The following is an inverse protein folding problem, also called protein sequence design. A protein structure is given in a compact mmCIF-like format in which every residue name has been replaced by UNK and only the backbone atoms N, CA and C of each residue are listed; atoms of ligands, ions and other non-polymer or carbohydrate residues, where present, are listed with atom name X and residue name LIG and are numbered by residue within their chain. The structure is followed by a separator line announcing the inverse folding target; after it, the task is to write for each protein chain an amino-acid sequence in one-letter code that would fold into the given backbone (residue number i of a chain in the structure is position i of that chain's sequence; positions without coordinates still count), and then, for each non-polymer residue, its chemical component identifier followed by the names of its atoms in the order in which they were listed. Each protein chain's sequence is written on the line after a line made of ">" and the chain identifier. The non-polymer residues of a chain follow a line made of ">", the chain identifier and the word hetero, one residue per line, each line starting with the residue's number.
data_IF_026775387200
#
_entry.id   IF_026775387200
#
_cell.length_a   1.000
_cell.length_b   1.000
_cell.length_c   1.000
_cell.angle_alpha   90.00
_cell.angle_beta   90.00
_cell.angle_gamma   90.00
#
_symmetry.space_group_name_H-M   'P 1'
#
loop_
_entity.id
_entity.type
_entity.pdbx_description
1 polymer ?
#
# COMPACT_ATOMS: atom_id res chain seq x y z
N UNK A 1 1.25 22.50 -11.27
CA UNK A 1 0.32 21.97 -10.26
C UNK A 1 -0.02 21.02 -10.77
N UNK A 2 0.27 19.70 -9.90
CA UNK A 2 -0.04 17.90 -10.02
C UNK A 2 -1.40 17.80 -10.26
N UNK A 3 -2.14 17.29 -11.12
CA UNK A 3 -3.04 16.59 -11.66
C UNK A 3 -2.98 15.19 -11.12
N UNK A 4 -4.01 15.19 -9.95
CA UNK A 4 -4.00 13.80 -9.52
C UNK A 4 -5.50 13.15 -9.61
N UNK A 5 -5.54 11.83 -10.18
CA UNK A 5 -6.59 11.19 -10.27
C UNK A 5 -6.19 10.11 -9.28
N UNK A 6 -7.43 9.76 -8.83
CA UNK A 6 -8.17 8.57 -7.29
C UNK A 6 -8.35 7.18 -8.42
N UNK A 7 -8.26 6.33 -8.21
CA UNK A 7 -8.37 4.87 -8.55
C UNK A 7 -9.01 4.49 -7.18
N UNK A 8 -9.75 4.03 -7.01
CA UNK A 8 -10.43 3.74 -5.46
C UNK A 8 -10.81 4.93 -4.66
N UNK A 9 -12.17 4.80 -4.40
CA UNK A 9 -12.37 6.31 -3.41
C UNK A 9 -12.87 5.85 -2.06
N UNK A 10 -12.61 4.78 -1.87
CA UNK A 10 -12.86 3.76 -0.12
C UNK A 10 -12.78 4.67 0.94
N UNK A 11 -12.29 3.92 1.67
CA UNK A 11 -11.98 4.30 3.35
C UNK A 11 -10.40 4.89 3.50
N UNK A 12 -9.90 4.36 3.11
CA UNK A 12 -8.54 4.69 3.11
C UNK A 12 -8.20 5.74 2.46
N UNK A 13 -8.96 6.29 1.24
CA UNK A 13 -8.85 7.39 0.64
C UNK A 13 -9.34 8.67 1.72
N UNK A 14 -10.50 8.53 1.64
CA UNK A 14 -11.75 9.58 2.46
C UNK A 14 -11.27 9.82 3.81
N UNK A 15 -10.49 8.51 4.69
CA UNK A 15 -10.25 8.75 6.08
C UNK A 15 -8.37 9.27 6.11
N UNK A 16 -7.71 8.81 5.08
CA UNK A 16 -6.18 8.95 5.92
C UNK A 16 -5.81 9.50 4.39
N UNK A 17 -5.68 9.64 3.02
CA UNK A 17 -4.98 10.01 1.97
C UNK A 17 -5.99 11.69 2.02
N UNK A 18 -7.15 11.86 2.32
CA UNK A 18 -7.38 13.27 2.27
C UNK A 18 -7.06 14.16 3.45
N UNK A 19 -6.21 13.46 4.80
CA UNK A 19 -6.13 14.01 5.86
C UNK A 19 -4.15 14.51 5.26
N UNK A 20 -4.10 13.54 4.72
CA UNK A 20 -2.64 13.62 4.09
C UNK A 20 -2.79 14.81 3.11
N UNK A 21 -3.38 14.82 1.97
CA UNK A 21 -3.70 16.18 1.26
C UNK A 21 -4.03 17.82 1.86
N UNK A 22 -4.95 17.52 2.45
CA UNK A 22 -5.47 18.85 3.51
C UNK A 22 -3.87 19.42 3.89
N UNK A 23 -2.97 18.72 4.36
CA UNK A 23 -2.03 18.99 5.37
C UNK A 23 -0.94 19.24 4.28
N UNK A 24 -0.66 19.08 3.04
CA UNK A 24 0.17 19.29 1.51
C UNK A 24 -0.35 20.80 1.44
N UNK A 25 0.73 21.63 1.13
CA UNK A 25 0.70 23.14 0.30
C UNK A 25 -0.46 23.16 -1.39
N UNK A 26 -0.01 24.19 -2.06
CA UNK A 26 -0.73 24.50 -3.07
C UNK A 26 0.22 23.90 -4.32
N UNK A 27 0.34 22.87 -4.54
CA UNK A 27 1.54 22.52 -5.47
C UNK A 27 0.67 21.12 -6.70
N UNK A 28 -0.84 20.44 -5.91
CA UNK A 28 -1.58 19.24 -6.31
C UNK A 28 -2.91 20.25 -6.36
N UNK A 29 -3.68 19.44 -7.37
CA UNK A 29 -5.03 19.48 -6.74
C UNK A 29 -5.16 18.05 -7.70
N UNK A 30 -6.44 17.04 -7.01
CA UNK A 30 -7.42 15.94 -6.93
C UNK A 30 -8.16 16.66 -8.52
N UNK A 31 -7.82 16.12 -9.59
CA UNK A 31 -9.07 16.90 -10.65
C UNK A 31 -9.82 15.68 -10.81
N UNK A 32 -9.42 13.82 -10.87
CA UNK A 32 -10.83 13.38 -11.15
C UNK A 32 -11.00 12.45 -10.14
N UNK A 33 -11.52 11.18 -9.75
CA UNK A 33 -12.00 9.89 -9.18
C UNK A 33 -12.30 8.93 -10.10
N UNK A 34 -11.98 7.78 -9.92
CA UNK A 34 -13.01 6.07 -10.42
C UNK A 34 -12.72 5.40 -9.04
N UNK A 35 -14.38 5.27 -9.39
CA UNK A 35 -14.46 3.97 -7.68
C UNK A 35 -16.17 3.27 -8.63
N UNK A 36 -16.40 2.03 -8.58
CA UNK A 36 -17.59 1.24 -9.14
C UNK A 36 -19.10 1.64 -8.02
N UNK A 37 -18.40 2.48 -7.01
CA UNK A 37 -19.62 2.92 -5.94
C UNK A 37 -19.99 4.51 -6.26
N UNK A 38 -21.64 4.59 -6.74
CA UNK A 38 -21.44 6.02 -6.59
C UNK A 38 -21.12 6.73 -5.63
N UNK A 39 -21.92 6.01 -4.22
CA UNK A 39 -21.47 6.47 -3.23
C UNK A 39 -20.16 6.84 -2.74
N UNK A 40 -19.23 6.45 -3.30
CA UNK A 40 -17.79 6.24 -2.92
C UNK A 40 -17.16 7.34 -3.51
N UNK A 41 -18.21 7.52 -4.89
CA UNK A 41 -17.68 8.71 -5.73
C UNK A 41 -18.29 10.04 -5.41
N UNK A 42 -19.74 9.98 -4.58
CA UNK A 42 -19.82 11.37 -4.27
C UNK A 42 -19.50 12.16 -2.87
N UNK A 43 -19.33 10.76 -1.75
CA UNK A 43 -18.27 11.65 -0.95
C UNK A 43 -17.17 11.83 -0.94
N UNK A 44 -16.05 10.99 -1.69
CA UNK A 44 -14.68 11.57 -2.05
C UNK A 44 -14.62 13.28 -2.80
N UNK A 45 -16.04 12.80 -4.00
CA UNK A 45 -15.64 13.95 -4.86
C UNK A 45 -16.42 15.19 -3.83
N UNK A 46 -16.85 15.43 -2.96
CA UNK A 46 -17.34 16.44 -2.07
C UNK A 46 -16.06 16.73 -1.34
N UNK A 47 -15.45 15.66 -0.90
CA UNK A 47 -14.34 16.23 0.12
C UNK A 47 -12.90 16.76 -0.59
N UNK A 48 -12.86 16.18 -1.99
CA UNK A 48 -11.64 16.77 -2.95
C UNK A 48 -12.70 17.59 -3.38
N UNK A 49 -13.27 18.22 -4.11
CA UNK A 49 -13.67 19.33 -4.66
C UNK A 49 -14.09 18.60 -6.49
N UNK A 50 -14.19 17.30 -6.72
CA UNK A 50 -13.90 16.98 -7.92
C UNK A 50 -15.53 16.98 -8.19
N UNK A 51 -15.91 17.69 -9.34
CA UNK A 51 -16.74 17.61 -10.31
C UNK A 51 -17.79 16.39 -10.47
N UNK A 52 -19.18 16.27 -10.85
CA UNK A 52 -19.27 15.19 -11.05
C UNK A 52 -19.13 15.04 -12.55
N UNK A 53 -18.79 15.54 -13.43
CA UNK A 53 -18.35 14.84 -14.50
C UNK A 53 -16.78 14.41 -14.79
N UNK A 54 -16.41 14.57 -13.59
CA UNK A 54 -14.90 13.97 -13.08
C UNK A 54 -15.06 12.70 -12.49
N UNK A 55 -16.22 12.08 -11.97
CA UNK A 55 -16.59 11.22 -11.40
C UNK A 55 -16.62 10.19 -12.33
N UNK A 56 -16.06 9.03 -12.14
CA UNK A 56 -15.96 7.84 -13.23
C UNK A 56 -16.52 6.38 -12.36
N UNK A 57 -16.89 5.91 -13.00
CA UNK A 57 -16.91 4.30 -12.85
C UNK A 57 -16.48 3.40 -13.10
N UNK A 58 -15.45 3.82 -14.28
CA UNK A 58 -14.55 2.90 -14.44
C UNK A 58 -13.09 3.72 -14.84
N UNK A 59 -12.01 3.17 -14.06
CA UNK A 59 -10.84 3.85 -14.08
C UNK A 59 -10.07 4.03 -15.58
N UNK A 60 -10.36 3.15 -16.22
CA UNK A 60 -9.56 3.31 -17.99
C UNK A 60 -10.42 4.63 -18.76
N UNK A 61 -11.20 4.96 -18.19
CA UNK A 61 -11.79 5.85 -18.94
C UNK A 61 -11.71 7.17 -18.31
N UNK A 62 -11.78 7.15 -17.20
CA UNK A 62 -10.88 8.04 -16.66
C UNK A 62 -9.18 8.78 -17.46
N UNK A 63 -8.71 7.58 -17.28
CA UNK A 63 -7.30 7.46 -17.75
C UNK A 63 -7.65 8.35 -18.70
N UNK A 64 -8.23 7.71 -20.11
CA UNK A 64 -8.92 8.09 -21.38
C UNK A 64 -9.20 10.08 -21.82
N UNK A 65 -10.08 10.27 -20.69
CA UNK A 65 -11.09 11.33 -21.01
C UNK A 65 -10.31 12.49 -20.11
N UNK A 66 -8.96 12.47 -19.32
CA UNK A 66 -8.68 13.78 -18.64
C UNK A 66 -6.72 13.29 -18.44
N UNK A 67 -6.48 14.42 -18.81
CA UNK A 67 -4.85 14.64 -18.24
C UNK A 67 -4.70 14.75 -16.89
N UNK A 68 -3.74 13.34 -16.75
CA UNK A 68 -3.37 13.59 -15.09
C UNK A 68 -1.93 13.69 -14.72
N UNK A 69 -1.69 13.87 -14.01
CA UNK A 69 0.06 13.95 -13.95
C UNK A 69 0.76 12.40 -13.08
N UNK A 70 -0.53 12.10 -11.76
CA UNK A 70 -0.17 11.07 -11.15
C UNK A 70 -1.67 10.19 -10.72
N UNK A 71 -1.65 9.62 -10.08
CA UNK A 71 -2.56 8.46 -9.87
C UNK A 71 -2.33 8.17 -8.69
N UNK A 72 -3.37 7.87 -7.59
CA UNK A 72 -3.01 7.14 -6.49
C UNK A 72 -4.14 6.13 -7.11
N UNK A 73 -3.64 4.37 -6.57
CA UNK A 73 -4.14 3.07 -6.30
C UNK A 73 -4.58 2.88 -5.07
N UNK A 74 -6.11 2.91 -4.33
CA UNK A 74 -6.25 2.12 -3.19
C UNK A 74 -7.33 1.75 -3.09
N UNK A 75 -7.31 0.74 -4.50
CA UNK A 75 -8.75 -0.70 -4.44
C UNK A 75 -7.94 -1.41 -3.56
N UNK A 76 -8.91 -2.65 -3.59
CA UNK A 76 -8.20 -4.30 -3.28
C UNK A 76 -7.00 -4.37 -4.07
N UNK A 77 -6.12 -5.41 -3.02
CA UNK A 77 -4.68 -5.69 -3.54
C UNK A 77 -4.51 -6.45 -4.99
N UNK A 78 -5.54 -7.26 -5.34
CA UNK A 78 -5.25 -8.08 -6.58
C UNK A 78 -6.01 -7.11 -8.04
N UNK A 79 -6.02 -6.16 -7.63
CA UNK A 79 -6.37 -5.15 -9.09
C UNK A 79 -5.04 -3.51 -8.97
N UNK A 80 -3.70 -3.90 -7.94
CA UNK A 80 -2.98 -3.16 -8.23
C UNK A 80 -2.13 -3.11 -9.73
N UNK A 81 -2.04 -4.75 -9.91
CA UNK A 81 -0.79 -4.78 -11.09
C UNK A 81 -1.64 -4.17 -12.28
N UNK A 82 -3.16 -4.48 -12.86
CA UNK A 82 -3.58 -4.11 -14.46
C UNK A 82 -3.44 -2.87 -14.02
N UNK A 83 -3.89 -2.18 -13.23
CA UNK A 83 -4.63 -0.37 -12.53
C UNK A 83 -3.07 0.16 -12.86
N UNK A 84 -2.17 -0.40 -12.68
CA UNK A 84 -0.49 0.49 -12.54
C UNK A 84 -0.25 0.25 -14.03
N UNK A 85 -0.27 -0.67 -14.39
CA UNK A 85 0.09 -1.16 -15.76
C UNK A 85 -0.83 -0.40 -16.78
N UNK A 86 -2.00 0.06 -16.54
CA UNK A 86 -3.04 0.87 -17.54
C UNK A 86 -2.92 2.39 -17.39
N UNK A 87 -2.07 3.00 -15.67
CA UNK A 87 -1.72 3.93 -15.52
C UNK A 87 -0.73 4.36 -16.29
N UNK A 88 0.47 3.42 -16.26
CA UNK A 88 1.51 3.43 -17.01
C UNK A 88 1.82 3.76 -18.70
N UNK A 89 0.59 2.81 -19.11
CA UNK A 89 0.36 2.12 -20.75
C UNK A 89 -0.37 3.67 -20.88
N UNK A 90 -0.97 4.70 -20.04
CA UNK A 90 -1.24 6.04 -20.47
C UNK A 90 -0.36 7.52 -20.37
N UNK A 91 1.28 6.60 -19.58
CA UNK A 91 1.95 7.78 -19.30
C UNK A 91 1.96 8.40 -17.97
N UNK A 92 1.11 8.20 -17.06
CA UNK A 92 0.66 8.93 -15.67
C UNK A 92 1.36 8.04 -14.82
N UNK A 93 1.89 8.53 -13.94
CA UNK A 93 3.01 8.10 -12.87
C UNK A 93 2.01 7.66 -11.73
N UNK A 94 2.41 6.70 -10.93
CA UNK A 94 2.24 5.53 -9.83
C UNK A 94 2.01 6.10 -8.47
N UNK A 95 1.13 6.36 -7.43
CA UNK A 95 1.61 6.06 -6.23
C UNK A 95 0.43 4.81 -5.63
N UNK A 96 0.92 3.59 -5.37
CA UNK A 96 -0.01 2.26 -5.20
C UNK A 96 -0.06 2.27 -3.87
N UNK A 97 -1.40 2.24 -2.71
CA UNK A 97 -1.37 1.71 -2.10
C UNK A 97 -0.76 0.14 -1.64
N UNK A 98 -0.17 0.31 -0.58
CA UNK A 98 0.16 -1.43 0.10
C UNK A 98 -0.57 -2.27 -0.27
N UNK A 99 -0.51 -3.87 -0.32
CA UNK A 99 1.12 -4.09 -0.94
C UNK A 99 1.38 -3.90 -2.62
N UNK A 100 2.32 -3.58 -3.05
CA UNK A 100 2.48 -2.74 -4.77
C UNK A 100 1.58 -4.27 -5.43
N UNK A 101 1.58 -5.61 -5.08
CA UNK A 101 0.97 -6.56 -5.93
C UNK A 101 0.89 -7.99 -4.96
N UNK A 102 0.33 -8.55 -5.18
CA UNK A 102 0.08 -9.68 -4.64
C UNK A 102 0.39 -11.23 -4.61
N UNK A 103 1.30 -11.13 -6.01
CA UNK A 103 2.26 -12.22 -6.58
C UNK A 103 3.75 -11.42 -7.06
N UNK A 104 4.77 -12.22 -7.18
CA UNK A 104 6.09 -11.65 -7.48
C UNK A 104 5.73 -11.65 -9.19
N UNK A 105 5.32 -12.47 -9.57
CA UNK A 105 4.96 -12.22 -11.12
C UNK A 105 4.49 -11.11 -11.67
N UNK A 106 3.05 -10.75 -10.51
CA UNK A 106 2.47 -9.18 -11.09
C UNK A 106 3.39 -8.06 -10.52
N UNK A 107 4.75 -7.98 -9.41
CA UNK A 107 5.09 -7.32 -8.69
C UNK A 107 6.31 -7.08 -10.61
N UNK A 108 6.75 -8.35 -10.79
CA UNK A 108 7.73 -7.99 -12.04
C UNK A 108 6.71 -7.44 -13.64
N UNK A 109 5.35 -7.63 -13.59
CA UNK A 109 4.94 -7.11 -14.85
C UNK A 109 4.68 -5.25 -14.67
N UNK A 110 4.58 -5.13 -12.86
CA UNK A 110 4.61 -3.46 -12.96
C UNK A 110 5.79 -2.87 -13.10
N UNK A 111 7.08 -3.55 -12.22
CA UNK A 111 8.51 -3.35 -12.88
C UNK A 111 8.69 -2.93 -13.97
N UNK A 112 8.10 -3.90 -15.25
CA UNK A 112 8.52 -4.15 -16.68
C UNK A 112 7.82 -2.64 -17.13
N UNK A 113 6.86 -2.54 -16.87
CA UNK A 113 5.66 -1.38 -17.55
C UNK A 113 5.88 -0.07 -17.21
N UNK A 114 6.27 -0.25 -15.81
CA UNK A 114 6.58 1.66 -15.41
C UNK A 114 8.26 2.06 -16.13
N UNK A 115 9.38 0.78 -16.04
CA UNK A 115 10.51 1.12 -16.75
C UNK A 115 10.08 1.38 -18.05
N UNK A 116 9.64 0.41 -18.95
CA UNK A 116 9.14 0.48 -20.40
C UNK A 116 8.33 1.88 -20.70
N UNK A 117 7.82 2.11 -20.20
CA UNK A 117 6.82 3.51 -20.31
C UNK A 117 7.29 5.11 -19.70
N UNK A 118 8.61 4.98 -18.56
CA UNK A 118 9.31 6.04 -17.76
C UNK A 118 8.74 6.65 -17.00
N UNK A 119 7.42 6.36 -16.62
CA UNK A 119 6.63 6.62 -15.46
C UNK A 119 7.51 6.58 -14.00
N UNK A 120 7.15 7.60 -13.58
CA UNK A 120 7.33 7.10 -11.63
C UNK A 120 6.36 6.44 -11.10
N UNK A 121 7.26 5.48 -10.17
CA UNK A 121 6.34 4.75 -9.22
C UNK A 121 6.60 4.58 -8.21
N UNK A 122 5.79 4.77 -6.55
CA UNK A 122 6.01 4.18 -5.77
C UNK A 122 5.03 3.18 -4.81
N UNK A 123 4.87 3.11 -3.63
CA UNK A 123 3.99 1.89 -2.81
C UNK A 123 4.36 2.98 -1.78
N UNK A 124 2.66 3.07 -1.01
CA UNK A 124 2.78 3.95 -0.02
C UNK A 124 3.39 2.72 1.42
N UNK A 125 4.28 3.42 1.52
CA UNK A 125 4.99 2.77 2.57
C UNK A 125 5.18 3.79 3.79
N UNK A 126 3.68 4.26 4.44
CA UNK A 126 3.89 5.20 5.40
C UNK A 126 4.59 5.49 6.53
N UNK A 127 4.66 4.47 7.29
CA UNK A 127 5.19 3.94 8.49
C UNK A 127 6.90 4.81 8.57
N UNK A 128 7.56 4.34 7.16
CA UNK A 128 8.93 4.88 6.99
C UNK A 128 9.09 7.08 7.05
N UNK A 129 8.03 7.37 6.40
CA UNK A 129 7.67 8.56 6.32
C UNK A 129 6.95 9.39 8.03
N UNK A 130 6.88 8.17 9.09
CA UNK A 130 6.45 8.91 10.61
C UNK A 130 7.30 9.50 10.93
N UNK A 131 7.57 10.77 11.91
CA UNK A 131 8.54 11.36 12.92
C UNK A 131 9.02 10.34 13.47
N UNK A 132 8.32 9.56 13.92
CA UNK A 132 9.25 8.27 14.90
C UNK A 132 10.03 7.37 13.77
N UNK A 133 9.46 6.66 13.34
CA UNK A 133 10.29 5.94 12.21
C UNK A 133 11.89 6.34 11.78
N UNK A 134 11.25 8.01 11.61
CA UNK A 134 12.51 8.66 10.29
C UNK A 134 13.89 8.95 11.76
N UNK A 135 13.13 9.47 12.83
CA UNK A 135 13.74 10.07 13.65
C UNK A 135 14.64 8.39 14.34
N UNK A 136 14.61 7.03 14.26
CA UNK A 136 15.21 5.77 14.83
C UNK A 136 15.86 5.41 13.68
N UNK A 137 15.83 5.77 12.22
CA UNK A 137 16.24 5.42 11.39
C UNK A 137 17.56 6.73 11.31
N UNK A 138 17.09 7.64 11.51
CA UNK A 138 18.64 8.81 11.46
C UNK A 138 19.57 8.30 12.94
N UNK A 139 19.15 7.71 13.78
CA UNK A 139 20.02 7.63 15.04
C UNK A 139 20.95 6.46 14.17
N UNK A 140 20.21 5.07 13.84
CA UNK A 140 20.66 3.84 13.36
C UNK A 140 21.49 4.50 12.16
N UNK A 141 21.25 5.22 11.42
CA UNK A 141 21.98 5.54 10.01
C UNK A 141 23.39 6.19 10.39
N UNK A 142 23.32 7.04 11.73
CA UNK A 142 24.40 7.77 12.19
C UNK A 142 25.42 6.48 12.79
N UNK A 143 25.13 5.52 13.00
CA UNK A 143 26.35 4.45 13.74
C UNK A 143 26.25 5.00 15.58
N UNK A 144 25.56 5.60 15.93
CA UNK A 144 25.68 5.81 17.55
C UNK A 144 25.00 4.57 17.82
N UNK A 145 24.51 3.98 17.67
CA UNK A 145 24.20 2.74 18.56
C UNK A 145 25.05 1.05 18.04
N UNK A 146 26.02 1.78 17.39
CA UNK A 146 26.66 0.49 16.21
C UNK A 146 25.42 -0.13 15.26
N UNK A 147 26.46 -1.01 14.56
CA UNK A 147 25.13 -2.01 14.02
C UNK A 147 24.47 -2.68 13.99
N UNK A 148 23.15 -2.87 14.38
CA UNK A 148 21.88 -3.20 14.54
C UNK A 148 22.12 -4.90 14.12
N UNK A 149 21.62 -5.61 15.28
CA UNK A 149 22.32 -6.77 15.51
C UNK A 149 20.56 -7.71 15.79
N UNK A 150 19.42 -7.39 16.34
CA UNK A 150 18.49 -7.69 16.07
C UNK A 150 17.35 -6.33 16.55
N UNK A 151 16.47 -6.56 15.32
CA UNK A 151 15.06 -6.08 14.72
C UNK A 151 13.78 -6.88 15.41
N UNK A 152 12.93 -6.25 15.90
CA UNK A 152 11.51 -6.59 16.50
C UNK A 152 10.10 -6.17 15.73
N UNK A 153 9.60 -6.31 15.10
CA UNK A 153 7.76 -5.85 14.74
C UNK A 153 6.78 -6.78 15.11
N UNK A 154 5.94 -6.04 15.71
CA UNK A 154 4.77 -6.56 16.09
C UNK A 154 3.22 -6.13 15.61
N UNK A 155 2.62 -6.93 15.10
CA UNK A 155 0.75 -6.18 14.73
C UNK A 155 0.45 -6.92 15.21
N UNK A 156 -0.25 -6.55 16.42
CA UNK A 156 -1.51 -7.10 17.35
C UNK A 156 -2.96 -6.23 17.31
N UNK A 157 -3.92 -6.92 16.04
CA UNK A 157 -4.84 -6.39 15.85
C UNK A 157 -5.83 -7.48 16.31
N UNK A 158 -7.08 -6.45 17.26
CA UNK A 158 -8.12 -7.18 17.43
C UNK A 158 -9.55 -7.90 16.30
N UNK A 159 -9.04 -7.42 15.31
CA UNK A 159 -9.78 -7.90 13.98
C UNK A 159 -8.99 -7.88 12.55
N UNK A 160 -8.53 -8.94 12.05
CA UNK A 160 -8.06 -9.25 11.00
C UNK A 160 -8.71 -8.75 9.54
N UNK A 161 -10.27 -8.29 9.92
CA UNK A 161 -11.77 -8.04 8.58
C UNK A 161 -12.23 -7.24 9.12
N UNK A 162 -13.00 -6.16 8.59
CA UNK A 162 -14.21 -5.74 9.19
C UNK A 162 -15.38 -7.20 9.37
N UNK A 163 -15.75 -7.18 10.15
CA UNK A 163 -16.61 -8.15 10.23
C UNK A 163 -17.72 -8.01 10.55
N UNK A 164 -18.17 -7.18 10.11
CA UNK A 164 -19.56 -6.72 9.92
C UNK A 164 -20.63 -6.62 8.57
N UNK A 165 -19.55 -7.83 7.42
CA UNK A 165 -20.32 -7.75 6.26
C UNK A 165 -19.52 -9.17 5.79
N UNK A 166 -20.49 -10.25 5.85
CA UNK A 166 -20.98 -11.32 4.53
C UNK A 166 -19.65 -11.30 3.51
N UNK A 167 -19.35 -12.77 3.79
CA UNK A 167 -18.46 -13.81 2.82
C UNK A 167 -17.32 -12.81 1.61
N UNK A 168 -17.48 -11.88 1.27
CA UNK A 168 -16.84 -11.05 0.52
C UNK A 168 -16.14 -10.21 0.80
N UNK A 169 -15.24 -9.71 1.85
CA UNK A 169 -14.15 -9.04 1.84
C UNK A 169 -12.98 -10.08 1.70
N UNK A 170 -12.63 -9.15 0.45
CA UNK A 170 -11.31 -9.46 0.00
C UNK A 170 -9.75 -9.59 0.57
N UNK A 171 -9.71 -9.05 1.51
CA UNK A 171 -8.66 -9.14 2.71
C UNK A 171 -8.88 -10.47 3.78
N UNK A 172 -9.93 -11.49 3.42
CA UNK A 172 -10.13 -12.43 3.76
C UNK A 172 -9.60 -13.55 2.66
N UNK A 173 -9.36 -13.34 1.69
CA UNK A 173 -8.87 -14.31 0.61
C UNK A 173 -7.60 -14.14 0.01
N UNK A 174 -6.91 -15.32 -0.47
CA UNK A 174 -5.88 -15.45 -0.75
C UNK A 174 -5.37 -15.07 -2.06
N UNK A 175 -6.29 -15.08 -2.60
CA UNK A 175 -6.36 -14.67 -4.15
C UNK A 175 -6.34 -13.36 -4.52
N UNK A 176 -6.64 -12.69 -3.55
CA UNK A 176 -6.76 -11.11 -3.23
C UNK A 176 -5.44 -10.46 -2.45
N UNK A 177 -4.35 -11.16 -2.05
CA UNK A 177 -3.33 -10.88 -0.77
C UNK A 177 -4.04 -10.05 0.47
N UNK A 178 -5.35 -11.29 0.97
CA UNK A 178 -5.29 -10.88 2.25
C UNK A 178 -4.24 -11.43 3.47
N UNK A 179 -5.08 -11.25 4.94
CA UNK A 179 -4.14 -12.52 6.08
C UNK A 179 -3.68 -11.26 6.92
N UNK A 180 -3.21 -11.95 7.75
CA UNK A 180 -2.13 -10.53 8.89
C UNK A 180 -0.77 -10.79 8.13
N UNK A 181 -0.22 -12.11 7.41
CA UNK A 181 1.14 -11.46 6.30
C UNK A 181 1.00 -10.43 5.79
N UNK A 182 0.67 -10.15 4.64
CA UNK A 182 0.15 -9.23 3.51
C UNK A 182 -0.41 -8.55 3.79
N UNK A 183 -1.65 -8.32 4.35
CA UNK A 183 -1.99 -7.61 5.15
C UNK A 183 -1.50 -6.28 5.46
N UNK A 184 -1.74 -6.98 7.14
CA UNK A 184 -1.43 -6.67 8.51
C UNK A 184 -0.34 -6.08 8.69
N UNK A 185 1.07 -7.24 8.45
CA UNK A 185 1.96 -7.40 8.99
C UNK A 185 3.66 -6.52 7.66
N UNK A 186 2.86 -5.95 6.42
CA UNK A 186 3.76 -5.26 5.66
C UNK A 186 4.27 -4.14 6.24
N UNK A 187 3.51 -2.91 6.87
CA UNK A 187 3.91 -2.61 7.81
C UNK A 187 5.38 -2.49 8.28
N UNK A 188 5.33 -3.70 9.47
CA UNK A 188 6.32 -4.05 10.14
C UNK A 188 7.79 -4.67 9.21
N UNK A 189 7.38 -5.51 8.32
CA UNK A 189 8.39 -6.04 8.04
C UNK A 189 9.53 -4.61 6.80
N UNK A 190 8.48 -3.64 6.35
CA UNK A 190 9.53 -3.37 5.24
C UNK A 190 10.34 -1.60 6.34
N UNK A 191 9.29 -1.78 7.88
CA UNK A 191 9.89 -0.88 9.19
C UNK A 191 11.24 -1.48 9.22
N UNK A 192 10.96 -2.82 9.98
CA UNK A 192 12.33 -3.38 10.21
C UNK A 192 13.20 -3.76 9.05
N UNK A 193 13.20 -4.00 8.16
CA UNK A 193 14.16 -3.80 7.17
C UNK A 193 14.71 -2.38 7.13
N UNK A 194 14.31 -1.69 7.04
CA UNK A 194 14.78 0.05 6.72
C UNK A 194 15.44 0.34 8.71
N UNK A 195 14.79 0.30 9.57
CA UNK A 195 15.50 0.20 10.82
C UNK A 195 16.96 -0.78 10.80
N UNK A 196 16.71 -2.21 10.85
CA UNK A 196 18.04 -2.86 10.34
C UNK A 196 19.30 -1.94 9.22
N UNK A 197 19.16 -1.46 8.69
CA UNK A 197 19.53 -0.52 7.56
C UNK A 197 20.33 -1.78 6.68
N UNK A 198 19.90 -3.08 6.46
CA UNK A 198 20.33 -3.93 5.48
C UNK A 198 19.64 -4.68 4.91
N UNK A 199 19.38 -5.14 3.71
CA UNK A 199 18.71 -6.05 3.28
C UNK A 199 18.33 -7.38 3.79
N UNK A 200 17.18 -7.81 3.62
CA UNK A 200 16.71 -9.00 3.91
C UNK A 200 17.32 -10.24 3.06
N UNK A 201 17.99 -11.29 3.64
CA UNK A 201 18.27 -12.36 2.57
C UNK A 201 17.57 -13.84 2.44
N UNK A 202 17.27 -13.82 3.82
CA UNK A 202 16.04 -15.02 4.28
C UNK A 202 15.58 -15.19 5.12
N UNK A 203 14.35 -16.23 4.89
CA UNK A 203 12.82 -16.08 6.07
C UNK A 203 12.79 -17.41 6.33
N UNK A 204 12.60 -17.55 7.64
CA UNK A 204 11.67 -18.55 8.00
C UNK A 204 10.38 -18.04 8.47
N UNK A 205 9.24 -18.82 8.06
CA UNK A 205 8.00 -18.91 8.86
C UNK A 205 7.08 -19.40 8.91
N UNK A 206 6.46 -19.02 9.97
CA UNK A 206 5.41 -20.09 9.83
C UNK A 206 4.08 -19.29 10.33
N UNK A 207 2.97 -19.41 8.94
CA UNK A 207 1.72 -18.73 8.76
C UNK A 207 0.15 -19.83 9.09
N UNK A 208 -0.06 -19.44 10.42
CA UNK A 208 -1.50 -20.32 10.76
C UNK A 208 -2.84 -19.28 10.91
N UNK A 209 -3.86 -19.97 10.78
CA UNK A 209 -5.42 -19.78 10.85
C UNK A 209 -5.71 -20.38 11.95
N UNK A 210 -6.05 -19.54 13.34
CA UNK A 210 -6.32 -20.51 14.72
C UNK A 210 -7.68 -19.90 14.94
N UNK A 211 -8.15 -18.84 14.38
CA UNK A 211 -9.35 -18.11 15.12
C UNK A 211 -10.28 -17.86 14.20
N UNK A 212 -10.18 -17.71 13.39
CA UNK A 212 -10.91 -16.89 11.89
C UNK A 212 -11.60 -18.16 10.80
N UNK A 213 -12.41 -18.27 10.36
CA UNK A 213 -13.19 -19.52 9.20
C UNK A 213 -12.61 -18.87 7.63
N UNK A 214 -11.80 -18.35 7.31
CA UNK A 214 -11.05 -17.54 6.07
C UNK A 214 -9.42 -18.10 5.61
N UNK A 215 -9.36 -18.05 4.46
CA UNK A 215 -8.57 -19.13 3.31
C UNK A 215 -7.09 -18.91 3.76
N UNK A 216 -6.92 -17.24 4.00
CA UNK A 216 -5.81 -16.75 4.57
C UNK A 216 -5.00 -16.82 5.98
N UNK A 217 -3.62 -16.79 5.83
CA UNK A 217 -3.43 -16.54 7.55
C UNK A 217 -4.24 -15.47 8.69
N UNK A 218 -4.42 -16.10 10.13
CA UNK A 218 -5.07 -15.21 10.87
C UNK A 218 -3.69 -14.68 11.87
N UNK A 219 -2.59 -15.65 12.13
CA UNK A 219 -1.29 -15.62 12.88
C UNK A 219 -0.23 -15.84 12.44
N UNK A 220 0.75 -15.03 11.94
CA UNK A 220 1.94 -15.22 11.24
C UNK A 220 3.19 -14.95 12.31
N UNK A 221 4.09 -15.42 12.24
CA UNK A 221 5.39 -15.32 13.20
C UNK A 221 6.63 -15.80 12.03
N UNK A 222 7.59 -14.59 11.46
CA UNK A 222 8.78 -14.97 10.56
C UNK A 222 10.14 -14.45 11.46
N UNK A 223 10.99 -15.13 11.26
CA UNK A 223 12.40 -14.55 11.46
C UNK A 223 12.92 -14.48 9.93
N UNK A 224 14.00 -13.12 10.19
CA UNK A 224 14.70 -12.62 9.11
C UNK A 224 16.08 -12.52 8.86
N UNK A 225 16.97 -13.05 8.26
CA UNK A 225 18.35 -12.69 8.23
C UNK A 225 18.84 -11.84 7.21
N UNK A 226 19.78 -10.75 7.77
CA UNK A 226 20.02 -9.36 7.02
C UNK A 226 21.09 -10.14 5.82
N UNK A 227 21.76 -9.24 5.24
CA UNK A 227 22.95 -9.20 4.42
C UNK A 227 24.26 -9.26 5.38
N UNK A 228 24.19 -8.40 6.35
CA UNK A 228 24.89 -7.74 6.93
C UNK A 228 25.21 -8.82 8.47
N UNK A 229 25.10 -9.81 8.71
CA UNK A 229 24.42 -10.66 9.88
C UNK A 229 23.73 -10.49 10.52
N UNK A 230 23.18 -9.35 10.92
CA UNK A 230 21.78 -9.22 11.74
C UNK A 230 20.60 -10.27 10.91
N UNK A 231 19.39 -10.24 12.05
CA UNK A 231 18.12 -11.15 12.53
C UNK A 231 17.31 -9.94 13.06
N UNK A 232 16.17 -10.20 12.08
CA UNK A 232 14.86 -9.63 12.68
C UNK A 232 13.66 -10.40 12.55
N UNK A 233 12.87 -10.35 13.54
CA UNK A 233 11.86 -10.81 13.52
C UNK A 233 10.24 -10.31 13.28
N UNK A 234 9.55 -10.30 12.83
CA UNK A 234 8.26 -9.65 12.53
C UNK A 234 6.90 -11.00 13.17
N UNK A 235 5.93 -10.54 14.46
CA UNK A 235 5.12 -11.24 14.54
C UNK A 235 3.62 -10.60 14.00
N UNK A 236 2.49 -11.17 13.50
CA UNK A 236 1.26 -10.55 13.26
C UNK A 236 0.02 -11.48 13.54
N UNK A 237 -0.62 -11.00 14.50
CA UNK A 237 -2.19 -11.44 14.69
C UNK A 237 -3.27 -10.37 14.87
#
# INVERSE_FOLDING_TARGET
>A
MLRIGLIGAGGIVQKTHAIGYRALGADYQVTALADPSEFNQSLAGEQFGVQKEHRYADYRNMLSSIDLDVVVIATPHHLHADQTIDAAEAGVSVICEKPMAVSMEDGQRIADAVTRHGVHYTVVHNLLWSDAVRSARDIVMSGQIGRPILGRGEMLASKPVSTTQTHLDWRASRAHGGGALIDSSYHEIYTVEALMGSPITSVDAHLRTLKFSIDVDDTAMMLFDHEDGGASQVTAS
#
